data_IF_620742582431
#
_entry.id   IF_620742582431
#
_cell.length_a   1.000
_cell.length_b   1.000
_cell.length_c   1.000
_cell.angle_alpha   90.00
_cell.angle_beta   90.00
_cell.angle_gamma   90.00
#
_symmetry.space_group_name_H-M   'P 1'
#
loop_
_entity.id
_entity.type
_entity.pdbx_description
1 polymer ?
#
# COMPACT_ATOMS: atom_id res chain seq x y z
N UNK A 1 -1.33 -24.27 10.64
CA UNK A 1 -1.06 -24.99 9.10
C UNK A 1 0.22 -25.05 8.40
N UNK A 2 1.02 -25.91 7.86
CA UNK A 2 2.12 -25.25 7.13
C UNK A 2 1.78 -24.86 5.90
N UNK A 3 2.42 -23.43 5.79
CA UNK A 3 2.02 -22.81 4.15
C UNK A 3 2.56 -23.83 3.15
N UNK A 4 1.57 -23.82 2.09
CA UNK A 4 1.94 -24.65 0.59
C UNK A 4 2.69 -23.01 -0.11
N UNK A 5 3.67 -22.98 -0.32
CA UNK A 5 4.20 -22.18 -1.36
C UNK A 5 4.77 -22.69 -2.65
N UNK A 6 4.36 -22.25 -3.90
CA UNK A 6 4.21 -22.19 -4.95
C UNK A 6 6.54 -23.27 -5.21
N UNK A 7 6.04 -23.86 -6.27
CA UNK A 7 7.69 -24.48 -6.75
C UNK A 7 7.40 -24.82 -8.14
N UNK A 8 8.38 -25.21 -8.92
CA UNK A 8 8.50 -24.79 -10.42
C UNK A 8 7.48 -25.56 -11.01
N UNK A 9 7.03 -26.79 -10.75
CA UNK A 9 6.34 -27.66 -11.53
C UNK A 9 5.16 -27.09 -11.36
N UNK A 10 4.64 -25.95 -10.50
CA UNK A 10 3.40 -25.56 -10.18
C UNK A 10 2.80 -24.58 -11.87
N UNK A 11 4.39 -24.15 -12.21
CA UNK A 11 4.36 -22.73 -13.29
C UNK A 11 4.77 -23.07 -14.35
N UNK A 12 5.52 -24.53 -14.75
CA UNK A 12 6.13 -24.98 -15.56
C UNK A 12 4.89 -24.53 -16.98
N UNK A 13 3.74 -25.35 -17.21
CA UNK A 13 2.70 -24.99 -18.04
C UNK A 13 2.14 -23.59 -18.74
N UNK A 14 2.06 -22.61 -17.23
CA UNK A 14 1.72 -21.41 -17.11
C UNK A 14 3.05 -20.67 -18.25
N UNK A 15 4.23 -21.06 -17.89
CA UNK A 15 5.70 -20.35 -18.93
C UNK A 15 5.60 -20.78 -20.13
N UNK A 16 5.02 -21.52 -19.96
CA UNK A 16 5.37 -22.58 -21.69
C UNK A 16 3.84 -22.24 -22.57
N UNK A 17 2.61 -21.78 -21.96
CA UNK A 17 1.98 -20.90 -22.28
C UNK A 17 1.89 -19.52 -22.75
N UNK A 18 2.60 -18.72 -21.71
CA UNK A 18 2.76 -17.25 -22.30
C UNK A 18 4.24 -17.31 -23.07
N UNK A 19 5.16 -18.14 -23.01
CA UNK A 19 6.09 -17.46 -23.45
C UNK A 19 6.87 -18.82 -24.53
N UNK A 20 6.13 -19.58 -24.73
CA UNK A 20 6.66 -20.73 -25.77
C UNK A 20 6.56 -21.71 -25.68
N UNK A 21 6.48 -23.11 -25.81
CA UNK A 21 7.35 -24.18 -25.49
C UNK A 21 8.65 -24.53 -25.78
N UNK A 22 9.77 -23.20 -26.02
CA UNK A 22 10.82 -23.84 -26.21
C UNK A 22 11.54 -22.92 -25.12
N UNK A 23 10.49 -22.44 -24.24
CA UNK A 23 11.18 -21.50 -22.84
C UNK A 23 10.52 -22.47 -21.83
N UNK A 24 11.98 -22.58 -20.67
CA UNK A 24 12.08 -23.14 -19.05
C UNK A 24 12.03 -22.42 -18.25
N UNK A 25 11.20 -22.71 -17.60
CA UNK A 25 11.33 -21.70 -16.40
C UNK A 25 12.70 -22.93 -15.46
N UNK A 26 13.94 -22.68 -15.10
CA UNK A 26 14.94 -22.85 -14.29
C UNK A 26 15.26 -22.72 -12.72
N UNK A 27 14.62 -21.18 -11.95
CA UNK A 27 14.59 -20.76 -11.34
C UNK A 27 13.38 -20.07 -10.69
N UNK A 28 13.10 -20.08 -9.59
CA UNK A 28 11.62 -19.96 -8.55
C UNK A 28 12.25 -18.87 -7.67
N UNK A 29 11.93 -18.14 -7.18
CA UNK A 29 12.61 -17.18 -5.64
C UNK A 29 11.16 -16.75 -5.10
N UNK A 30 10.55 -17.20 -4.09
CA UNK A 30 9.80 -16.50 -3.30
C UNK A 30 10.50 -15.46 -2.50
N UNK A 31 10.06 -13.79 -2.74
CA UNK A 31 10.80 -12.52 -2.47
C UNK A 31 10.29 -12.15 -1.08
N UNK A 32 11.27 -11.82 0.08
CA UNK A 32 10.61 -11.50 1.18
C UNK A 32 9.48 -10.12 0.96
N UNK A 33 9.09 -10.03 2.21
CA UNK A 33 7.94 -8.42 2.47
C UNK A 33 6.72 -8.58 1.80
N UNK A 34 6.31 -9.47 1.08
CA UNK A 34 4.75 -9.74 0.57
C UNK A 34 4.42 -10.08 2.17
N UNK A 35 3.10 -9.56 2.75
CA UNK A 35 2.19 -9.95 4.00
C UNK A 35 1.25 -10.34 2.99
N UNK A 36 0.38 -9.79 2.61
CA UNK A 36 -0.90 -10.32 1.79
C UNK A 36 -1.01 -10.63 0.66
N UNK A 37 0.02 -11.20 0.03
CA UNK A 37 0.09 -11.99 -1.29
C UNK A 37 1.60 -12.37 -1.04
N UNK A 38 1.61 -13.75 -2.38
CA UNK A 38 3.13 -14.26 -2.60
C UNK A 38 3.51 -13.76 -3.73
N UNK A 39 4.57 -13.44 -3.64
CA UNK A 39 5.91 -12.65 -4.60
C UNK A 39 6.50 -13.41 -5.36
N UNK A 40 6.81 -13.52 -6.43
CA UNK A 40 7.89 -14.77 -7.23
C UNK A 40 8.70 -13.54 -8.21
N UNK A 41 10.02 -14.28 -8.50
CA UNK A 41 10.91 -14.20 -9.39
C UNK A 41 10.81 -15.28 -9.85
N UNK A 42 10.27 -15.28 -11.08
CA UNK A 42 10.99 -16.24 -11.92
C UNK A 42 11.90 -16.08 -12.30
N UNK A 43 12.85 -17.12 -13.33
CA UNK A 43 13.61 -16.76 -14.41
C UNK A 43 13.43 -18.04 -15.00
N UNK A 44 13.92 -18.01 -16.18
CA UNK A 44 14.16 -18.26 -17.40
C UNK A 44 15.11 -19.32 -18.20
N UNK A 45 15.08 -19.57 -18.99
CA UNK A 45 16.67 -20.40 -19.57
C UNK A 45 16.93 -19.64 -20.30
N UNK A 46 16.96 -18.52 -20.65
CA UNK A 46 17.20 -17.25 -21.50
C UNK A 46 18.07 -15.89 -20.31
N UNK A 47 17.73 -16.15 -19.12
CA UNK A 47 18.30 -15.09 -18.03
C UNK A 47 17.00 -14.24 -18.36
N UNK A 48 15.69 -14.55 -18.64
CA UNK A 48 15.12 -13.61 -18.50
C UNK A 48 13.97 -13.45 -17.29
N UNK A 49 13.75 -12.58 -16.93
CA UNK A 49 13.10 -12.37 -15.71
C UNK A 49 12.05 -12.16 -15.33
N UNK A 50 10.68 -12.59 -14.68
CA UNK A 50 9.87 -11.82 -14.79
C UNK A 50 8.56 -12.01 -12.72
N UNK A 51 8.13 -11.07 -12.81
CA UNK A 51 7.59 -11.41 -11.52
C UNK A 51 6.20 -12.10 -11.08
N UNK A 52 5.56 -12.60 -10.65
CA UNK A 52 4.11 -13.47 -10.08
C UNK A 52 4.09 -13.15 -9.20
N UNK A 53 2.88 -12.26 -9.00
CA UNK A 53 1.55 -12.15 -7.67
C UNK A 53 0.76 -13.45 -7.55
N UNK A 54 0.93 -13.97 -6.34
CA UNK A 54 -0.29 -15.24 -6.50
C UNK A 54 -1.20 -14.57 -4.74
N UNK A 55 -2.26 -13.98 -4.72
CA UNK A 55 -3.74 -14.33 -3.93
C UNK A 55 -4.10 -15.73 -3.58
N UNK A 56 -3.66 -16.26 -2.55
CA UNK A 56 -4.17 -17.94 -2.02
C UNK A 56 -3.70 -17.45 -0.79
N UNK A 57 -4.50 -17.84 -0.15
CA UNK A 57 -4.85 -17.74 1.51
C UNK A 57 -3.88 -18.66 2.19
N UNK A 58 -2.75 -19.36 1.68
CA UNK A 58 -1.89 -19.50 2.06
C UNK A 58 -0.52 -18.48 2.36
N UNK A 59 -0.46 -17.75 1.30
CA UNK A 59 0.69 -16.48 1.01
C UNK A 59 -0.08 -15.56 2.15
N UNK A 60 -1.39 -15.11 2.18
CA UNK A 60 -1.79 -14.12 3.72
C UNK A 60 -1.65 -14.25 4.73
N UNK A 61 -0.78 -13.25 5.40
CA UNK A 61 -0.31 -13.52 7.07
C UNK A 61 -1.36 -12.32 7.96
N UNK A 62 -2.10 -11.55 7.28
CA UNK A 62 -3.25 -10.92 8.16
C UNK A 62 -4.42 -11.53 8.79
N UNK A 63 -4.26 -11.96 9.71
CA UNK A 63 -6.11 -12.34 10.46
C UNK A 63 -7.01 -11.11 9.83
N UNK A 64 -8.37 -11.75 10.11
CA UNK A 64 -9.77 -10.82 9.83
C UNK A 64 -9.44 -9.41 10.55
N UNK A 65 -9.63 -8.75 10.34
CA UNK A 65 -9.98 -7.51 11.04
C UNK A 65 -11.35 -7.05 10.95
N UNK A 66 -12.07 -6.43 11.39
CA UNK A 66 -13.39 -5.46 11.87
C UNK A 66 -13.45 -3.95 11.19
N UNK A 67 -13.83 -3.94 10.06
CA UNK A 67 -13.29 -2.36 9.62
C UNK A 67 -15.10 -1.88 9.82
N UNK A 68 -14.58 -0.54 9.98
CA UNK A 68 -16.01 0.53 10.14
C UNK A 68 -16.42 0.76 8.53
N UNK A 69 -18.03 1.11 8.55
CA UNK A 69 -18.92 0.64 7.23
C UNK A 69 -17.53 2.35 6.77
N UNK A 70 -17.69 2.07 5.19
CA UNK A 70 -17.48 3.17 4.30
C UNK A 70 -15.66 3.00 4.54
N UNK A 71 -15.26 2.72 5.18
CA UNK A 71 -13.73 2.29 5.31
C UNK A 71 -13.06 2.23 3.74
N UNK A 72 -12.49 3.22 3.04
CA UNK A 72 -11.61 2.95 1.81
C UNK A 72 -11.02 2.21 1.48
N UNK A 73 -9.88 1.65 2.83
CA UNK A 73 -8.85 1.25 2.72
C UNK A 73 -9.22 -0.54 3.36
N UNK A 74 -10.37 -1.02 2.74
CA UNK A 74 -11.03 -2.24 3.19
C UNK A 74 -10.96 -3.32 2.47
N UNK A 75 -10.63 -2.68 1.02
CA UNK A 75 -11.36 -3.48 -0.44
C UNK A 75 -10.60 -5.18 -0.63
N UNK A 76 -9.80 -5.24 0.57
CA UNK A 76 -8.97 -6.82 0.46
C UNK A 76 -7.84 -6.57 -0.58
N UNK A 77 -7.32 -7.15 -1.25
CA UNK A 77 -6.03 -7.83 -1.97
C UNK A 77 -6.71 -9.03 -3.01
N UNK A 78 -6.38 -8.85 -4.29
CA UNK A 78 -7.04 -9.91 -5.58
C UNK A 78 -6.57 -9.56 -6.74
N UNK A 79 -6.74 -10.59 -7.52
CA UNK A 79 -5.53 -10.48 -8.82
C UNK A 79 -7.10 -9.62 -9.85
N UNK A 80 -8.18 -9.53 -9.37
CA UNK A 80 -9.22 -8.66 -10.54
C UNK A 80 -9.00 -6.88 -9.58
N UNK A 81 -8.91 -6.75 -8.33
CA UNK A 81 -8.62 -5.67 -7.50
C UNK A 81 -7.32 -4.96 -7.97
N UNK A 82 -5.98 -6.01 -8.13
CA UNK A 82 -4.34 -5.16 -9.05
C UNK A 82 -4.73 -5.20 -10.39
N UNK A 83 -5.48 -5.97 -11.45
CA UNK A 83 -5.95 -5.34 -12.94
C UNK A 83 -6.84 -4.27 -12.86
N UNK A 84 -7.74 -3.76 -11.72
CA UNK A 84 -7.93 -2.55 -12.28
C UNK A 84 -7.37 -1.38 -11.89
N UNK A 85 -6.61 -1.62 -10.75
CA UNK A 85 -5.70 -0.56 -10.23
C UNK A 85 -4.89 -0.31 -11.41
N UNK A 86 -3.87 -1.45 -11.82
CA UNK A 86 -2.92 -1.53 -12.89
C UNK A 86 -3.82 -0.57 -14.13
N UNK A 87 -4.82 -1.06 -14.49
CA UNK A 87 -5.78 0.10 -15.57
C UNK A 87 -5.72 1.10 -15.10
N UNK A 88 -5.83 1.92 -14.17
CA UNK A 88 -5.88 3.39 -13.59
C UNK A 88 -4.89 4.29 -13.87
N UNK A 89 -3.81 3.34 -12.67
CA UNK A 89 -2.26 4.07 -12.69
C UNK A 89 -2.08 4.01 -13.88
N UNK A 90 -1.54 3.03 -15.46
CA UNK A 90 -1.67 3.13 -16.84
C UNK A 90 -1.97 4.32 -17.16
N UNK A 91 -3.63 4.47 -17.19
CA UNK A 91 -4.50 5.68 -17.63
C UNK A 91 -4.14 6.76 -17.22
N UNK A 92 -3.93 7.15 -16.00
CA UNK A 92 -3.04 8.10 -15.39
C UNK A 92 -1.21 8.41 -15.87
N UNK A 93 -1.14 7.90 -16.16
CA UNK A 93 0.08 7.99 -16.96
C UNK A 93 1.35 7.98 -15.85
N UNK A 94 0.99 6.61 -14.79
CA UNK A 94 2.03 6.25 -13.74
C UNK A 94 2.89 5.41 -14.61
N UNK A 95 3.87 4.97 -14.26
CA UNK A 95 4.48 3.54 -14.43
C UNK A 95 4.15 2.92 -13.13
N UNK A 96 3.94 1.81 -14.06
CA UNK A 96 4.07 0.31 -13.18
C UNK A 96 4.22 -0.54 -14.36
N UNK A 97 4.46 -2.12 -13.43
CA UNK A 97 5.69 -2.96 -14.20
C UNK A 97 4.17 -3.78 -15.60
N UNK A 98 4.94 -4.07 -16.17
CA UNK A 98 3.75 -4.31 -17.75
C UNK A 98 3.04 -5.57 -17.46
N UNK A 99 1.62 -5.73 -17.32
CA UNK A 99 1.03 -7.09 -17.12
C UNK A 99 1.11 -7.90 -18.66
N UNK A 100 2.08 -8.90 -18.44
CA UNK A 100 1.97 -9.88 -19.16
C UNK A 100 1.05 -11.19 -19.18
N UNK A 101 -0.11 -11.16 -18.34
CA UNK A 101 -0.40 -12.26 -17.89
C UNK A 101 -1.65 -11.98 -16.87
N UNK A 102 -2.70 -12.06 -16.72
CA UNK A 102 -3.09 -12.36 -15.49
C UNK A 102 -4.51 -13.77 -15.69
N UNK A 103 -4.83 -14.09 -14.47
CA UNK A 103 -5.42 -15.84 -13.90
C UNK A 103 -6.41 -15.33 -13.06
N UNK A 104 -7.46 -14.30 -13.15
CA UNK A 104 -8.10 -14.09 -12.04
C UNK A 104 -8.67 -15.22 -11.00
N UNK A 105 -9.24 -16.40 -11.65
CA UNK A 105 -9.96 -17.41 -11.10
C UNK A 105 -9.23 -18.11 -10.55
N UNK A 106 -7.63 -18.30 -10.65
CA UNK A 106 -6.31 -18.40 -10.29
C UNK A 106 -6.12 -17.67 -8.54
N UNK A 107 -6.27 -16.72 -8.85
CA UNK A 107 -5.53 -15.78 -8.15
C UNK A 107 -3.78 -15.66 -8.40
N UNK A 108 -3.84 -15.10 -9.79
CA UNK A 108 -2.77 -14.92 -10.14
C UNK A 108 -2.45 -13.96 -11.29
N UNK A 109 -1.64 -12.86 -11.06
CA UNK A 109 -1.13 -12.57 -12.19
C UNK A 109 0.86 -12.43 -12.49
N UNK A 110 1.22 -12.00 -13.49
CA UNK A 110 2.11 -12.33 -14.04
C UNK A 110 2.55 -11.03 -14.46
N UNK A 111 3.95 -10.20 -14.27
CA UNK A 111 4.11 -8.77 -14.86
C UNK A 111 5.79 -8.70 -14.79
N UNK A 112 6.44 -8.13 -15.31
CA UNK A 112 7.47 -7.56 -15.81
C UNK A 112 8.30 -7.69 -14.28
N UNK A 113 9.70 -7.81 -14.18
CA UNK A 113 10.44 -7.42 -13.62
C UNK A 113 11.30 -6.29 -13.57
N UNK A 114 10.49 -5.03 -12.81
CA UNK A 114 11.27 -3.90 -12.77
C UNK A 114 12.55 -3.69 -12.44
N UNK A 115 13.66 -4.91 -11.97
CA UNK A 115 14.71 -4.87 -11.58
C UNK A 115 15.04 -5.28 -9.99
N UNK A 116 16.07 -4.98 -9.34
CA UNK A 116 16.04 -5.27 -7.67
C UNK A 116 16.72 -4.44 -6.78
N UNK A 117 16.18 -3.58 -7.46
CA UNK A 117 16.67 -2.06 -6.75
C UNK A 117 15.38 -1.21 -6.68
N UNK A 118 15.17 -1.15 -5.51
CA UNK A 118 14.25 -0.40 -4.60
C UNK A 118 14.79 1.49 -4.61
N UNK A 119 13.44 2.23 -4.71
CA UNK A 119 14.80 3.09 -4.47
C UNK A 119 14.73 4.14 -3.07
N UNK A 120 14.09 3.05 -2.20
CA UNK A 120 14.45 3.52 -0.84
C UNK A 120 16.44 3.04 -0.58
N UNK A 121 16.79 1.91 -1.21
CA UNK A 121 18.10 1.10 -0.75
C UNK A 121 18.33 2.42 -2.26
N UNK A 122 18.28 2.82 -2.97
CA UNK A 122 18.68 3.76 -3.88
C UNK A 122 19.58 5.47 -3.24
N UNK A 123 18.46 5.43 -2.31
CA UNK A 123 18.47 6.48 -1.64
C UNK A 123 19.26 6.57 -0.29
N UNK A 124 19.08 5.45 0.17
CA UNK A 124 20.55 4.84 1.13
C UNK A 124 22.16 5.13 0.85
N UNK A 125 22.34 4.28 -0.79
CA UNK A 125 23.38 3.93 -1.03
C UNK A 125 23.63 5.23 -1.61
N UNK A 126 23.26 5.83 -2.42
CA UNK A 126 23.92 7.19 -3.70
C UNK A 126 22.34 8.44 -3.78
N UNK A 127 22.22 9.18 -2.73
CA UNK A 127 21.21 10.07 -2.48
C UNK A 127 21.37 11.12 -4.05
N UNK A 128 22.11 11.54 -4.77
CA UNK A 128 21.95 11.78 -5.73
C UNK A 128 22.03 11.19 -7.21
N UNK A 129 21.72 9.60 -6.96
CA UNK A 129 21.50 9.30 -8.06
C UNK A 129 19.95 8.86 -7.84
N UNK A 130 19.51 9.23 -6.72
CA UNK A 130 18.51 8.81 -6.29
C UNK A 130 17.23 9.94 -7.36
N UNK A 131 18.29 11.74 -7.11
CA UNK A 131 17.08 12.88 -7.58
C UNK A 131 16.48 12.61 -8.90
N UNK A 132 16.80 11.84 -9.53
CA UNK A 132 16.17 11.83 -11.00
C UNK A 132 14.82 11.02 -10.90
N UNK A 133 14.96 9.67 -10.34
CA UNK A 133 14.10 9.01 -9.65
C UNK A 133 12.73 9.61 -8.88
N UNK A 134 13.11 10.28 -7.92
CA UNK A 134 12.69 11.03 -7.07
C UNK A 134 11.76 12.29 -7.86
N UNK A 135 12.23 12.98 -8.50
CA UNK A 135 11.92 13.88 -9.47
C UNK A 135 10.47 13.47 -10.50
N UNK A 136 11.25 12.37 -11.29
CA UNK A 136 9.98 11.71 -12.18
C UNK A 136 8.64 11.07 -11.04
N UNK A 137 8.90 10.61 -10.22
CA UNK A 137 7.73 10.29 -8.88
C UNK A 137 6.68 11.27 -8.61
N UNK A 138 7.73 12.54 -8.15
CA UNK A 138 6.67 13.73 -7.69
C UNK A 138 5.94 13.92 -8.81
N UNK A 139 6.13 13.59 -10.24
CA UNK A 139 5.55 14.11 -11.57
C UNK A 139 4.75 13.04 -11.79
N UNK A 140 4.70 11.65 -11.01
CA UNK A 140 4.10 10.73 -11.56
C UNK A 140 2.85 10.71 -10.64
N UNK A 141 3.65 11.12 -9.31
CA UNK A 141 2.41 11.74 -8.26
C UNK A 141 1.20 12.87 -8.72
N UNK A 142 1.67 13.55 -9.40
CA UNK A 142 0.94 15.10 -9.40
C UNK A 142 0.13 14.39 -10.66
N UNK A 143 -0.10 13.72 -11.77
CA UNK A 143 -0.48 12.82 -12.89
C UNK A 143 -1.53 12.27 -11.85
N UNK A 144 -1.30 11.66 -11.35
CA UNK A 144 -2.41 10.46 -10.32
C UNK A 144 -3.03 11.61 -9.11
N UNK A 145 -2.66 12.77 -8.49
CA UNK A 145 -3.51 13.22 -8.05
C UNK A 145 -4.77 14.35 -8.61
N UNK A 146 -4.20 14.40 -9.66
CA UNK A 146 -4.96 15.21 -11.09
C UNK A 146 -6.10 14.45 -11.17
N UNK A 147 -6.21 13.42 -11.38
CA UNK A 147 -7.27 12.52 -11.24
C UNK A 147 -8.21 12.76 -10.52
N UNK A 148 -9.48 13.12 -11.12
CA UNK A 148 -10.51 13.75 -9.63
C UNK A 148 -11.62 12.42 -9.85
N UNK A 149 -11.93 12.11 -8.60
CA UNK A 149 -13.37 11.43 -8.33
C UNK A 149 -13.86 12.16 -7.50
N UNK A 150 -16.01 12.17 -7.95
CA UNK A 150 -16.37 12.60 -7.26
C UNK A 150 -16.86 11.70 -6.03
N UNK A 151 -16.61 10.45 -5.98
CA UNK A 151 -16.36 9.40 -4.80
C UNK A 151 -15.18 9.04 -4.32
N UNK A 152 -15.30 8.82 -2.76
CA UNK A 152 -14.16 7.71 -2.07
C UNK A 152 -14.31 6.58 -1.89
N UNK A 153 -13.77 5.88 -2.62
CA UNK A 153 -13.40 4.02 -2.15
C UNK A 153 -13.12 3.63 -3.20
N UNK A 154 -12.47 2.50 -3.01
CA UNK A 154 -11.90 1.21 -3.93
C UNK A 154 -12.64 1.52 -5.25
N UNK A 155 -11.19 1.85 -6.37
CA UNK A 155 -11.97 2.12 -7.90
C UNK A 155 -12.90 0.93 -8.16
N UNK A 156 -13.09 -0.31 -8.14
CA UNK A 156 -14.00 -1.26 -8.19
C UNK A 156 -15.25 -1.31 -7.46
N UNK A 157 -15.45 -0.55 -6.51
CA UNK A 157 -16.12 -0.48 -5.54
C UNK A 157 -17.44 1.14 -6.03
N UNK A 158 -16.57 1.83 -6.93
CA UNK A 158 -17.02 3.21 -7.78
C UNK A 158 -18.49 3.10 -8.91
N UNK A 159 -19.40 3.04 -8.62
CA UNK A 159 -20.54 3.11 -9.54
C UNK A 159 -20.60 3.87 -9.74
N UNK A 160 -20.15 4.11 -11.57
CA UNK A 160 -20.70 5.59 -12.23
C UNK A 160 -21.87 6.14 -11.97
N UNK A 161 -22.18 7.32 -11.82
CA UNK A 161 -23.78 8.08 -11.39
C UNK A 161 -24.63 7.68 -10.65
N UNK A 162 -23.76 6.71 -9.32
CA UNK A 162 -23.84 6.72 -7.89
C UNK A 162 -23.91 8.11 -7.50
N UNK A 163 -24.84 9.18 -6.83
CA UNK A 163 -25.25 10.40 -6.26
C UNK A 163 -25.76 9.48 -4.68
N UNK A 164 -25.96 8.87 -4.30
CA UNK A 164 -25.89 8.66 -2.34
C UNK A 164 -24.76 9.10 -2.46
N UNK A 165 -25.34 9.80 -1.07
CA UNK A 165 -24.62 10.14 -0.08
C UNK A 165 -23.68 9.45 0.41
N UNK A 166 -22.53 10.17 0.55
CA UNK A 166 -21.45 9.32 1.25
C UNK A 166 -21.13 10.10 2.77
N UNK A 167 -20.69 9.48 3.65
CA UNK A 167 -20.20 10.00 4.83
C UNK A 167 -18.60 10.80 4.70
N UNK A 168 -18.63 12.44 5.24
CA UNK A 168 -17.80 12.79 5.52
C UNK A 168 -16.30 11.84 5.39
N UNK A 169 -14.97 11.95 5.04
CA UNK A 169 -14.13 11.80 4.95
C UNK A 169 -13.33 11.68 6.52
N UNK A 170 -13.44 12.45 7.05
CA UNK A 170 -12.78 13.14 8.18
C UNK A 170 -13.02 12.16 9.55
N UNK A 171 -14.57 11.97 9.34
CA UNK A 171 -15.64 11.50 10.08
C UNK A 171 -15.06 9.54 9.74
N UNK A 172 -15.26 9.66 8.98
CA UNK A 172 -15.11 7.65 8.35
C UNK A 172 -13.61 7.84 9.15
N UNK A 173 -12.21 8.73 9.13
CA UNK A 173 -11.24 8.49 9.66
C UNK A 173 -10.80 8.41 11.09
N UNK A 174 -11.84 9.09 11.53
CA UNK A 174 -11.69 9.28 13.01
C UNK A 174 -12.41 8.05 13.17
N UNK A 175 -13.32 7.06 12.93
CA UNK A 175 -14.16 5.87 13.43
C UNK A 175 -13.51 4.67 12.96
N UNK A 176 -12.19 4.94 12.16
CA UNK A 176 -11.45 3.58 11.41
C UNK A 176 -10.22 3.77 13.04
N UNK A 177 -9.44 5.34 13.05
CA UNK A 177 -8.71 5.15 13.91
C UNK A 177 -9.27 5.26 15.26
N UNK A 178 -10.40 5.28 15.79
CA UNK A 178 -10.89 4.86 17.12
C UNK A 178 -10.89 3.10 17.28
N UNK A 179 -11.60 2.49 16.18
CA UNK A 179 -11.09 0.99 16.01
C UNK A 179 -9.96 0.22 16.09
N UNK A 180 -9.28 0.71 15.45
CA UNK A 180 -7.60 0.39 15.81
C UNK A 180 -7.40 0.87 17.15
N UNK A 181 -7.69 1.74 17.85
CA UNK A 181 -7.37 2.14 19.18
C UNK A 181 -7.92 1.57 19.86
N UNK A 182 -9.01 0.76 19.33
CA UNK A 182 -9.54 0.30 20.79
C UNK A 182 -9.23 -1.36 20.46
N UNK A 183 -8.71 -1.88 19.46
CA UNK A 183 -8.51 -3.13 19.28
C UNK A 183 -6.59 -3.40 19.27
N UNK A 184 -5.88 -2.16 19.78
CA UNK A 184 -4.54 -2.01 20.02
C UNK A 184 -4.87 -1.97 21.38
N UNK A 185 -5.65 -1.21 22.25
CA UNK A 185 -5.98 -0.93 23.50
C UNK A 185 -6.07 -2.77 24.59
N UNK A 186 -6.68 -3.60 23.87
CA UNK A 186 -6.98 -4.58 23.78
C UNK A 186 -5.70 -5.60 24.03
N UNK A 187 -4.45 -5.14 23.95
CA UNK A 187 -3.23 -6.01 23.09
C UNK A 187 -1.98 -5.38 24.22
N UNK A 188 -2.29 -3.67 24.42
CA UNK A 188 -1.65 -2.86 25.03
C UNK A 188 -1.82 -2.22 26.22
N UNK A 189 -1.41 -2.50 27.58
CA UNK A 189 -2.11 -2.12 28.68
C UNK A 189 -2.18 -0.16 29.05
N UNK A 190 -1.08 0.38 28.22
CA UNK A 190 -0.68 1.62 27.84
C UNK A 190 -1.97 2.31 27.17
N UNK A 191 -2.13 2.18 25.97
CA UNK A 191 -2.91 2.33 25.23
C UNK A 191 -4.44 2.17 25.98
N UNK A 192 -4.62 1.13 26.80
CA UNK A 192 -6.13 0.83 27.22
C UNK A 192 -6.22 2.07 28.74
N UNK A 193 -5.38 2.23 29.65
CA UNK A 193 -5.38 3.47 30.24
C UNK A 193 -4.92 4.76 29.69
N UNK A 194 -4.60 4.89 28.36
CA UNK A 194 -4.39 6.35 27.54
C UNK A 194 -5.83 6.78 26.87
N UNK A 195 -6.74 5.41 26.49
CA UNK A 195 -7.30 5.70 25.60
C UNK A 195 -8.83 6.78 25.69
N UNK A 196 -9.09 7.22 26.57
CA UNK A 196 -9.85 8.45 25.97
C UNK A 196 -9.39 9.86 26.17
N UNK A 197 -7.95 10.44 26.17
CA UNK A 197 -7.42 11.01 26.11
C UNK A 197 -7.14 11.23 24.16
N UNK A 198 -6.76 9.39 23.92
CA UNK A 198 -6.21 9.91 22.41
C UNK A 198 -7.48 9.64 21.71
N UNK A 199 -8.77 9.41 22.37
CA UNK A 199 -10.09 9.73 21.51
C UNK A 199 -10.23 11.10 21.21
N UNK A 200 -10.50 11.87 22.92
CA UNK A 200 -9.96 13.13 22.91
C UNK A 200 -9.36 13.55 21.84
N UNK A 201 -8.01 13.48 21.76
CA UNK A 201 -7.10 14.16 20.94
C UNK A 201 -7.75 14.11 19.27
N UNK A 202 -8.49 12.88 18.87
CA UNK A 202 -8.89 12.34 17.55
C UNK A 202 -10.16 13.78 17.26
N UNK A 203 -11.22 13.95 17.87
CA UNK A 203 -11.75 14.22 17.84
C UNK A 203 -11.39 16.13 17.92
N UNK A 204 -10.49 16.52 18.90
CA UNK A 204 -10.02 17.88 18.47
C UNK A 204 -9.41 18.08 17.38
N UNK A 205 -8.77 17.33 16.73
CA UNK A 205 -7.69 17.24 15.36
C UNK A 205 -9.07 17.46 14.42
N UNK A 206 -9.97 16.65 14.35
CA UNK A 206 -11.28 16.18 13.63
C UNK A 206 -12.02 17.56 13.13
N UNK A 207 -12.70 18.67 14.12
CA UNK A 207 -13.40 19.94 14.59
C UNK A 207 -12.88 21.14 13.75
N UNK A 208 -11.35 20.97 13.28
CA UNK A 208 -11.46 22.32 12.71
C UNK A 208 -11.16 21.83 10.99
N UNK A 209 -11.74 20.50 10.52
CA UNK A 209 -11.33 19.56 9.23
C UNK A 209 -12.78 20.08 8.51
N UNK A 210 -12.97 20.85 7.44
CA UNK A 210 -14.04 20.65 7.03
C UNK A 210 -14.29 19.96 5.50
N UNK A 211 -15.66 19.25 5.47
CA UNK A 211 -16.35 18.40 4.57
C UNK A 211 -15.69 18.51 3.06
N UNK A 212 -15.01 17.58 2.56
CA UNK A 212 -14.82 17.40 0.84
C UNK A 212 -15.25 16.60 0.20
N UNK A 213 -16.01 17.21 -1.34
CA UNK A 213 -16.41 16.26 -2.32
C UNK A 213 -16.16 16.60 -3.49
N UNK A 214 -14.31 16.41 -3.17
CA UNK A 214 -13.79 15.57 -4.66
C UNK A 214 -12.65 15.17 -4.11
N UNK A 215 -12.01 14.34 -4.39
CA UNK A 215 -11.30 13.35 -4.37
C UNK A 215 -10.08 12.85 -5.51
N UNK A 216 -8.94 12.82 -4.68
CA UNK A 216 -7.75 12.66 -5.78
C UNK A 216 -7.86 10.89 -5.80
N UNK A 217 -7.13 10.30 -6.72
CA UNK A 217 -6.35 8.76 -7.50
C UNK A 217 -5.50 8.55 -5.99
N UNK A 218 -5.24 7.98 -4.90
CA UNK A 218 -3.78 7.76 -4.35
C UNK A 218 -4.01 6.32 -4.17
N UNK A 219 -2.34 6.41 -3.61
CA UNK A 219 -1.93 4.98 -3.69
C UNK A 219 -2.11 4.29 -2.48
N UNK A 220 -2.52 5.23 -0.97
CA UNK A 220 -3.14 5.14 0.55
C UNK A 220 -1.79 4.24 1.12
N UNK A 221 -0.33 4.08 0.36
CA UNK A 221 0.44 3.58 1.58
C UNK A 221 1.66 3.70 0.77
N UNK A 222 2.10 4.70 -0.27
CA UNK A 222 3.14 4.96 -0.91
C UNK A 222 4.77 4.83 -0.04
N UNK A 223 5.77 4.16 -0.12
CA UNK A 223 6.73 4.18 0.71
C UNK A 223 8.06 4.09 -0.45
N UNK A 224 9.13 4.66 -0.27
CA UNK A 224 10.32 4.50 -1.40
C UNK A 224 10.95 2.97 -1.40
N UNK A 225 10.13 1.84 -0.59
CA UNK A 225 10.18 0.92 -0.75
C UNK A 225 9.31 0.03 -1.98
N UNK A 226 7.81 0.71 -2.18
CA UNK A 226 7.23 0.52 -3.47
C UNK A 226 7.25 1.17 -4.47
N UNK A 227 8.89 1.44 -5.38
CA UNK A 227 9.27 1.93 -6.52
C UNK A 227 10.39 1.24 -6.69
N UNK A 228 10.19 0.71 -7.55
CA UNK A 228 11.38 -0.07 -8.13
C UNK A 228 11.84 1.42 -8.78
N UNK A 229 13.32 0.82 -9.52
CA UNK A 229 13.93 1.72 -9.87
C UNK A 229 14.73 1.30 -10.97
N UNK A 230 14.48 1.24 -12.35
CA UNK A 230 14.72 0.47 -13.65
C UNK A 230 16.43 0.57 -14.01
N UNK A 231 17.31 -0.36 -14.52
CA UNK A 231 18.57 0.08 -14.76
C UNK A 231 18.89 1.10 -15.65
N UNK A 232 17.80 2.01 -16.13
CA UNK A 232 17.42 3.28 -16.79
C UNK A 232 17.26 4.42 -15.85
N UNK A 233 17.44 3.99 -14.74
CA UNK A 233 17.12 5.25 -13.68
C UNK A 233 14.99 5.72 -13.79
N UNK A 234 14.52 4.69 -14.66
CA UNK A 234 13.05 5.22 -14.21
C UNK A 234 12.60 4.48 -13.10
N UNK A 235 11.44 5.32 -12.31
CA UNK A 235 10.43 4.94 -11.24
C UNK A 235 9.50 3.74 -11.58
N UNK A 236 9.59 2.71 -11.55
CA UNK A 236 8.48 2.10 -11.22
C UNK A 236 7.74 1.77 -10.02
N UNK A 237 6.57 2.19 -9.79
CA UNK A 237 5.40 2.20 -8.56
C UNK A 237 4.85 0.65 -8.65
N UNK A 238 4.85 0.13 -7.71
CA UNK A 238 4.26 -1.59 -7.48
C UNK A 238 3.64 -1.44 -6.03
N UNK A 239 2.98 -2.45 -5.63
CA UNK A 239 2.47 -2.45 -4.48
C UNK A 239 0.80 -1.68 -4.30
N UNK A 240 0.17 -1.29 -5.26
CA UNK A 240 -0.40 -0.27 -5.31
C UNK A 240 -2.03 -1.30 -5.17
N UNK A 241 -2.16 -2.23 -4.91
CA UNK A 241 -3.52 -2.86 -4.25
C UNK A 241 -4.42 -2.07 -3.21
N UNK A 242 -3.59 -1.12 -2.69
CA UNK A 242 -4.24 0.09 -1.68
C UNK A 242 -5.52 1.20 -2.60
N UNK A 243 -4.67 1.29 -3.82
CA UNK A 243 -5.17 1.96 -4.58
C UNK A 243 -6.34 2.68 -4.17
N UNK A 244 -7.24 4.18 -4.19
CA UNK A 244 -8.72 4.58 -3.75
C UNK A 244 -8.46 5.72 -4.68
N UNK A 245 -10.29 6.34 -4.58
CA UNK A 245 -9.90 7.49 -4.54
C UNK A 245 -10.36 8.24 -3.17
N UNK A 246 -9.35 9.28 -2.94
CA UNK A 246 -9.56 9.69 -1.42
C UNK A 246 -8.68 11.14 -1.37
N UNK A 247 -8.74 11.51 0.25
CA UNK A 247 -8.19 13.12 0.09
C UNK A 247 -6.41 12.87 -0.02
N UNK A 248 -6.09 13.74 -1.23
CA UNK A 248 -4.71 13.97 -0.92
C UNK A 248 -3.81 14.18 0.21
N UNK A 249 -4.18 14.49 1.12
CA UNK A 249 -3.54 14.62 2.71
C UNK A 249 -3.49 13.14 2.99
N UNK A 250 -3.99 11.95 2.85
CA UNK A 250 -4.17 10.79 3.40
C UNK A 250 -2.61 10.09 2.47
N UNK A 251 -2.48 10.74 0.97
CA UNK A 251 -0.99 10.14 0.74
C UNK A 251 -0.02 11.00 1.29
N UNK A 252 -0.05 11.79 1.27
CA UNK A 252 1.14 12.89 1.77
C UNK A 252 1.04 13.08 3.29
N UNK A 253 0.63 12.26 4.05
CA UNK A 253 1.29 11.86 5.57
C UNK A 253 1.82 10.65 5.45
N UNK A 254 1.29 9.84 4.30
CA UNK A 254 2.25 8.47 4.27
C UNK A 254 4.12 9.08 3.62
N UNK A 255 3.67 10.18 2.62
CA UNK A 255 5.02 10.88 2.05
C UNK A 255 5.74 11.47 2.78
N UNK A 256 5.10 11.98 3.72
CA UNK A 256 5.89 12.69 4.54
C UNK A 256 6.87 11.90 5.40
N UNK A 257 6.01 10.71 6.48
CA UNK A 257 6.50 10.05 7.15
C UNK A 257 7.66 8.92 6.14
N UNK A 258 7.79 7.97 5.13
CA UNK A 258 8.29 7.32 4.68
C UNK A 258 9.32 8.01 3.47
N UNK A 259 9.07 9.13 3.51
CA UNK A 259 10.39 9.86 2.42
C UNK A 259 11.12 10.89 3.47
N UNK A 260 10.68 11.29 4.19
CA UNK A 260 11.39 12.12 5.00
C UNK A 260 11.83 13.60 4.56
N UNK A 261 13.39 14.06 4.79
CA UNK A 261 13.91 14.79 4.25
C UNK A 261 13.55 14.95 2.36
N UNK A 262 13.89 14.03 2.14
CA UNK A 262 13.86 13.30 0.49
C UNK A 262 12.00 14.10 0.26
N UNK A 263 10.97 14.36 1.18
CA UNK A 263 9.64 14.49 0.51
C UNK A 263 9.88 16.07 -0.14
N UNK A 264 10.69 16.63 0.11
CA UNK A 264 10.51 18.56 -0.49
C UNK A 264 10.20 17.99 -2.27
N UNK A 265 11.17 16.83 -2.59
CA UNK A 265 11.86 16.78 -4.07
C UNK A 265 10.60 15.66 -4.61
N UNK A 266 9.33 15.20 -3.95
CA UNK A 266 8.38 14.68 -4.61
C UNK A 266 7.63 15.81 -5.16
N UNK A 267 8.06 17.89 -5.14
CA UNK A 267 6.94 18.56 -5.31
C UNK A 267 5.48 18.55 -4.71
N UNK A 268 5.61 18.80 -3.19
CA UNK A 268 4.09 18.19 -3.11
C UNK A 268 2.90 19.51 -3.56
N UNK A 269 1.52 19.18 -3.50
CA UNK A 269 0.66 19.76 -3.53
C UNK A 269 0.12 21.07 -2.35
N UNK A 270 -0.31 22.03 -2.53
CA UNK A 270 -1.23 22.63 -1.53
C UNK A 270 -2.33 21.65 -0.96
N UNK A 271 -1.87 21.37 0.53
CA UNK A 271 -2.52 21.02 1.45
C UNK A 271 -3.82 21.50 2.41
N UNK A 272 -4.80 20.68 2.81
CA UNK A 272 -5.41 21.31 4.44
C UNK A 272 -4.16 20.59 5.62
N UNK A 273 -3.74 21.98 6.30
CA UNK A 273 -3.00 21.28 7.44
C UNK A 273 -4.00 20.66 8.29
N UNK A 274 -4.69 21.04 8.71
CA UNK A 274 -6.02 20.73 9.56
C UNK A 274 -6.25 18.99 9.11
N UNK A 275 -6.47 18.67 8.11
CA UNK A 275 -6.70 17.33 7.53
C UNK A 275 -5.19 16.86 7.48
N UNK A 276 -4.76 17.17 7.31
CA UNK A 276 -2.91 16.26 6.98
C UNK A 276 -2.48 15.65 8.16
N UNK A 277 -2.98 16.58 9.22
CA UNK A 277 -2.75 16.19 10.62
C UNK A 277 -3.07 14.94 11.50
N UNK A 278 -4.79 15.50 11.12
CA UNK A 278 -5.78 14.35 11.78
C UNK A 278 -5.19 12.90 10.92
N UNK A 279 -5.32 12.82 9.56
CA UNK A 279 -4.62 12.19 9.12
C UNK A 279 -3.22 10.92 9.49
N UNK A 280 -2.20 12.13 9.37
CA UNK A 280 -0.86 11.53 10.10
C UNK A 280 -1.02 10.85 11.61
N UNK A 281 -2.08 11.30 12.39
CA UNK A 281 -2.54 10.30 13.41
C UNK A 281 -3.22 9.61 13.68
N UNK A 282 -4.16 9.15 12.73
CA UNK A 282 -5.10 8.51 12.67
C UNK A 282 -3.79 6.94 11.89
N UNK A 283 -2.86 7.35 11.03
CA UNK A 283 -2.17 6.57 10.62
C UNK A 283 -0.99 6.19 11.61
N UNK A 284 -0.45 6.45 12.74
CA UNK A 284 0.48 6.09 13.44
C UNK A 284 -0.58 5.53 14.39
N UNK A 285 -2.25 5.37 14.74
CA UNK A 285 -2.98 4.12 15.24
C UNK A 285 -3.08 2.76 14.08
N UNK A 286 -3.09 3.23 13.13
CA UNK A 286 -2.88 2.14 12.29
C UNK A 286 -1.99 1.21 12.43
N UNK A 287 -0.74 1.98 12.05
CA UNK A 287 0.42 1.14 12.73
C UNK A 287 0.97 0.79 13.91
N UNK A 288 0.39 0.93 15.10
CA UNK A 288 0.41 0.39 16.09
C UNK A 288 -0.48 -1.63 16.00
N UNK A 289 -1.75 -1.01 15.78
CA UNK A 289 -3.26 -2.16 15.37
C UNK A 289 -2.20 -3.20 14.28
N UNK A 290 -2.58 -2.83 13.39
CA UNK A 290 -1.88 -3.45 12.27
C UNK A 290 -0.31 -4.80 12.40
N UNK A 291 0.59 -3.73 12.97
CA UNK A 291 1.57 -4.70 13.05
C UNK A 291 1.80 -5.26 14.42
N UNK A 292 0.58 -5.21 15.73
CA UNK A 292 0.51 -6.08 16.49
C UNK A 292 -0.50 -7.26 16.04
N UNK A 293 -1.43 -6.88 15.83
CA UNK A 293 -2.14 -8.00 14.91
C UNK A 293 -1.35 -9.31 13.98
N UNK A 294 -0.60 -8.80 13.13
CA UNK A 294 0.23 -9.50 12.14
C UNK A 294 0.90 -10.16 13.31
N UNK A 295 1.69 -10.12 13.96
CA UNK A 295 3.03 -10.45 14.77
C UNK A 295 2.06 -11.13 16.09
N UNK A 296 0.43 -11.68 16.09
CA UNK A 296 -0.08 -12.93 16.60
C UNK A 296 0.06 -14.30 15.07
N UNK A 297 1.01 -14.14 13.98
CA UNK A 297 0.64 -14.81 13.21
C UNK A 297 2.09 -15.82 13.09
N UNK A 298 2.55 -16.58 12.37
CA UNK A 298 3.63 -17.12 11.77
C UNK A 298 4.08 -16.13 11.08
N UNK A 299 4.04 -14.85 11.12
CA UNK A 299 4.45 -13.70 9.92
C UNK A 299 6.02 -13.84 10.05
N UNK A 300 6.66 -14.07 9.49
CA UNK A 300 8.65 -13.77 9.39
C UNK A 300 9.33 -13.14 10.16
N UNK A 301 8.81 -11.59 9.88
CA UNK A 301 9.35 -10.49 10.27
C UNK A 301 8.72 -10.29 11.75
N UNK A 302 8.38 -10.77 12.20
CA UNK A 302 7.65 -10.70 13.93
C UNK A 302 8.22 -9.24 14.67
N UNK A 303 9.67 -9.19 14.67
CA UNK A 303 10.10 -8.84 15.58
C UNK A 303 9.92 -7.40 15.18
N UNK A 304 10.58 -7.07 13.87
CA UNK A 304 9.85 -6.31 13.51
C UNK A 304 8.70 -5.23 13.37
N UNK A 305 7.85 -6.35 12.93
CA UNK A 305 5.97 -5.34 13.23
C UNK A 305 6.12 -4.98 15.27
N UNK A 306 6.61 -6.00 15.89
CA UNK A 306 6.49 -5.37 17.30
C UNK A 306 7.59 -4.09 17.56
N UNK A 307 8.41 -3.91 17.53
CA UNK A 307 9.25 -2.39 17.24
C UNK A 307 8.97 -1.34 16.47
N UNK A 308 8.13 -1.43 15.15
CA UNK A 308 7.15 -0.50 14.82
C UNK A 308 6.06 -0.46 15.34
N UNK A 309 5.30 -0.94 15.77
CA UNK A 309 4.01 -1.09 17.12
C UNK A 309 4.35 -0.21 18.22
N UNK A 310 6.15 -0.31 18.56
CA UNK A 310 6.32 0.16 20.11
C UNK A 310 7.01 1.40 19.88
N UNK A 311 7.72 1.69 18.55
CA UNK A 311 7.92 3.28 18.11
C UNK A 311 6.44 4.13 18.01
N UNK A 312 4.99 3.74 17.48
CA UNK A 312 4.17 4.12 16.97
C UNK A 312 3.29 4.61 18.63
N UNK A 313 3.27 3.69 19.51
CA UNK A 313 2.93 3.41 20.66
C UNK A 313 4.15 4.87 21.66
N UNK A 314 4.76 5.31 21.16
CA UNK A 314 5.09 5.99 21.87
C UNK A 314 4.58 7.40 21.27
N UNK A 315 4.81 7.70 19.69
CA UNK A 315 4.24 8.77 19.21
C UNK A 315 2.93 8.58 19.65
N UNK A 316 1.84 8.10 19.49
CA UNK A 316 0.18 8.26 20.04
C UNK A 316 0.30 8.83 21.68
N UNK A 317 1.36 8.22 22.35
CA UNK A 317 1.36 8.57 23.98
C UNK A 317 1.87 10.32 23.47
N UNK A 318 3.21 10.59 23.05
CA UNK A 318 3.63 11.94 23.31
C UNK A 318 2.68 12.69 22.85
N UNK A 319 1.69 12.93 22.08
CA UNK A 319 0.82 14.02 21.31
C UNK A 319 -0.26 14.23 22.32
N UNK A 320 -0.74 13.88 23.30
CA UNK A 320 -1.32 13.89 24.17
C UNK A 320 -1.31 13.96 25.69
#
# INVERSE_FOLDING_TARGET
>A
MQRAFLRVDDLSELVSGQFGSDRRLVGLDRLTGGSNKGVYRLRLDDDTTVIVYLWAAAESYWPPFETVPDDPFTGGSSADLFASNHAALTAAGVRVPEMLMLDVDAGLAMVEDAGAEHLEALMERDPGAAAGPLAELGEALRRMHTTAGSRYGVLAAITEGDESPQRPTEDVIVDRALCHLDAAAARDRRLADARGRIGEHLLRLRDPVAARRAYALVHGELGPDHVMVTPAGEPVMIDFEGLTYFDVEWEHAWLQMRFGDAYSALRPVELDPARLELYRYAQVLSLIEGPLRIAETDFPERDWMLDLAEWNIGKALSAI
#
